data_IF_547035137628
#
_entry.id   IF_547035137628
#
_cell.length_a   1.000
_cell.length_b   1.000
_cell.length_c   1.000
_cell.angle_alpha   90.00
_cell.angle_beta   90.00
_cell.angle_gamma   90.00
#
_symmetry.space_group_name_H-M   'P 1'
#
loop_
_entity.id
_entity.type
_entity.pdbx_description
1 polymer ?
#
# COMPACT_ATOMS: atom_id res chain seq x y z
N UNK A 1 17.02 -5.01 -29.62
CA UNK A 1 15.64 -5.33 -29.07
C UNK A 1 15.32 -3.88 -27.87
N UNK A 2 15.31 -2.37 -28.16
CA UNK A 2 14.87 -1.91 -26.93
C UNK A 2 13.24 -2.28 -26.00
N UNK A 3 13.77 -3.16 -24.83
CA UNK A 3 12.75 -2.89 -24.23
C UNK A 3 12.04 -1.65 -23.15
N UNK A 4 11.41 -0.81 -24.39
CA UNK A 4 11.24 0.36 -23.78
C UNK A 4 10.84 -0.20 -22.07
N UNK A 5 11.71 0.51 -21.25
CA UNK A 5 11.72 0.62 -19.98
C UNK A 5 10.25 1.49 -19.35
N UNK A 6 9.11 0.49 -18.99
CA UNK A 6 7.84 1.60 -18.90
C UNK A 6 7.99 2.82 -18.11
N UNK A 7 8.32 3.83 -17.91
CA UNK A 7 7.81 5.11 -17.14
C UNK A 7 7.32 5.39 -15.92
N UNK A 8 8.13 3.89 -14.83
CA UNK A 8 7.70 4.14 -13.64
C UNK A 8 7.53 5.23 -13.13
N UNK A 9 8.62 6.05 -12.90
CA UNK A 9 9.23 7.13 -12.59
C UNK A 9 7.38 8.19 -12.82
N UNK A 10 7.30 8.51 -13.90
CA UNK A 10 6.01 9.03 -14.34
C UNK A 10 4.86 8.53 -13.33
N UNK A 11 4.68 7.34 -13.70
CA UNK A 11 3.36 6.55 -13.22
C UNK A 11 3.74 6.85 -11.60
N UNK A 12 4.46 6.60 -10.94
CA UNK A 12 4.39 6.65 -9.53
C UNK A 12 4.26 8.60 -9.25
N UNK A 13 4.99 9.01 -9.93
CA UNK A 13 4.42 10.60 -9.61
C UNK A 13 3.52 10.86 -9.90
N UNK A 14 2.60 10.49 -11.24
CA UNK A 14 0.93 10.74 -11.34
C UNK A 14 0.48 10.27 -10.11
N UNK A 15 0.05 8.97 -9.23
CA UNK A 15 -0.38 8.55 -8.41
C UNK A 15 -0.06 8.74 -7.27
N UNK A 16 0.98 9.44 -6.79
CA UNK A 16 1.45 10.22 -5.69
C UNK A 16 0.55 11.47 -5.86
N UNK A 17 0.26 12.45 -7.33
CA UNK A 17 -0.16 13.72 -7.29
C UNK A 17 -2.07 13.89 -7.26
N UNK A 18 -1.84 12.56 -7.77
CA UNK A 18 -3.80 12.17 -7.41
C UNK A 18 -4.12 11.78 -6.53
N UNK A 19 -3.71 11.36 -5.31
CA UNK A 19 -4.14 10.71 -4.23
C UNK A 19 -4.68 11.96 -3.53
N UNK A 20 -6.17 11.90 -2.98
CA UNK A 20 -7.15 12.37 -2.11
C UNK A 20 -7.32 11.77 -1.02
N UNK A 21 -7.88 12.33 0.46
CA UNK A 21 -8.55 11.88 1.55
C UNK A 21 -9.28 10.66 1.13
N UNK A 22 -10.30 10.48 0.25
CA UNK A 22 -11.61 10.07 -0.55
C UNK A 22 -11.17 8.95 -1.12
N UNK A 23 -9.70 8.92 -1.47
CA UNK A 23 -9.12 7.45 -2.60
C UNK A 23 -8.52 7.04 -1.03
N UNK A 24 -7.95 7.65 -0.15
CA UNK A 24 -7.38 6.73 0.80
C UNK A 24 -7.51 4.96 0.77
N UNK A 25 -9.36 5.05 2.03
CA UNK A 25 -9.60 3.62 1.92
C UNK A 25 -9.64 2.70 0.73
N UNK A 26 -9.58 3.01 -0.85
CA UNK A 26 -9.29 2.23 -2.06
C UNK A 26 -7.51 1.90 -1.95
N UNK A 27 -6.63 3.20 -1.91
CA UNK A 27 -5.77 2.79 -1.77
C UNK A 27 -4.88 1.57 -0.67
N UNK A 28 -5.13 2.22 0.48
CA UNK A 28 -5.18 1.06 1.81
C UNK A 28 -5.96 -0.12 1.56
N UNK A 29 -7.09 -0.58 0.91
CA UNK A 29 -7.54 -1.98 0.81
C UNK A 29 -6.78 -2.50 -0.77
N UNK A 30 -6.47 -1.76 -1.46
CA UNK A 30 -5.69 -2.26 -2.74
C UNK A 30 -4.07 -2.83 -1.98
N UNK A 31 -3.53 -1.80 -1.85
CA UNK A 31 -2.05 -2.34 -0.80
C UNK A 31 -2.32 -3.43 -0.21
N UNK A 32 -3.09 -3.73 1.08
CA UNK A 32 -3.61 -4.62 2.01
C UNK A 32 -3.97 -6.22 0.77
N UNK A 33 -4.74 -6.13 -0.20
CA UNK A 33 -5.05 -7.37 -0.63
C UNK A 33 -3.66 -8.02 -1.44
N UNK A 34 -3.13 -6.77 -2.46
CA UNK A 34 -1.90 -6.66 -2.74
C UNK A 34 -0.79 -8.14 -1.93
N UNK A 35 -0.29 -7.46 -0.57
CA UNK A 35 0.08 -7.70 0.25
C UNK A 35 -0.70 -9.43 0.99
N UNK A 36 -1.34 -9.23 0.90
CA UNK A 36 -2.57 -10.72 1.43
C UNK A 36 -2.32 -11.63 0.37
N UNK A 37 -2.52 -11.63 -0.94
CA UNK A 37 -2.58 -12.64 -1.94
C UNK A 37 -0.99 -12.78 -2.31
N UNK A 38 0.40 -11.78 -2.32
CA UNK A 38 1.34 -12.58 -2.47
C UNK A 38 1.88 -12.83 -1.20
N UNK A 39 2.08 -12.77 0.63
CA UNK A 39 2.03 -13.45 1.12
C UNK A 39 1.45 -14.29 1.82
N UNK A 40 0.29 -14.83 1.58
CA UNK A 40 -0.48 -15.72 2.28
C UNK A 40 -1.40 -16.53 1.15
N UNK A 41 -0.94 -15.99 -0.45
CA UNK A 41 -1.48 -17.29 -1.49
C UNK A 41 -0.46 -18.72 -1.40
N UNK A 42 -0.93 -19.37 -2.65
CA UNK A 42 -0.14 -20.52 -2.60
C UNK A 42 0.97 -20.27 -3.27
N UNK A 43 1.58 -18.99 -4.05
CA UNK A 43 3.26 -19.08 -4.12
C UNK A 43 3.46 -17.63 -3.43
N UNK A 44 3.99 -17.94 -2.07
CA UNK A 44 3.87 -16.85 -1.20
C UNK A 44 5.30 -17.36 -0.53
N UNK A 45 6.41 -16.28 -1.11
CA UNK A 45 7.95 -16.40 -1.01
C UNK A 45 8.10 -16.97 0.48
N UNK A 46 9.51 -17.59 0.35
CA UNK A 46 9.75 -18.23 1.07
C UNK A 46 11.33 -17.78 1.77
N UNK A 47 12.12 -17.57 2.95
CA UNK A 47 13.27 -17.06 2.85
C UNK A 47 14.10 -17.84 2.74
N UNK A 48 15.64 -17.35 2.00
CA UNK A 48 16.00 -16.09 2.52
C UNK A 48 15.41 -14.54 1.80
N UNK A 49 14.70 -13.91 1.98
CA UNK A 49 14.13 -12.67 1.46
C UNK A 49 15.52 -11.88 0.72
N UNK A 50 15.12 -11.11 -0.43
CA UNK A 50 16.52 -10.62 -1.25
C UNK A 50 15.80 -9.07 -1.60
N UNK A 51 16.31 -8.48 -2.46
CA UNK A 51 16.47 -7.62 -2.63
C UNK A 51 14.91 -7.42 -3.35
N UNK A 52 14.96 -8.61 -4.49
CA UNK A 52 13.30 -8.66 -5.50
C UNK A 52 12.15 -9.04 -5.08
N UNK A 53 12.32 -9.73 -3.56
CA UNK A 53 11.39 -9.08 -2.56
C UNK A 53 10.70 -7.79 -2.38
N UNK A 54 11.76 -7.24 -1.53
CA UNK A 54 11.30 -5.99 -1.06
C UNK A 54 10.87 -5.19 -2.85
N UNK A 55 11.64 -5.52 -3.64
CA UNK A 55 10.86 -4.84 -4.86
C UNK A 55 9.58 -4.86 -5.01
N UNK A 56 9.22 -6.22 -5.19
CA UNK A 56 7.73 -6.70 -5.54
C UNK A 56 6.57 -5.76 -4.27
N UNK A 57 7.12 -6.14 -3.21
CA UNK A 57 6.35 -5.64 -2.29
C UNK A 57 6.32 -4.00 -2.18
N UNK A 58 7.76 -3.20 -3.05
CA UNK A 58 7.65 -1.66 -3.30
C UNK A 58 6.37 -1.46 -4.70
N UNK A 59 6.67 -2.31 -5.60
CA UNK A 59 5.60 -3.02 -7.25
C UNK A 59 4.36 -2.63 -6.46
N UNK A 60 3.53 -3.36 -5.31
CA UNK A 60 2.56 -2.92 -4.61
C UNK A 60 1.63 -2.36 -4.12
N UNK A 61 3.13 -1.05 -3.44
CA UNK A 61 2.57 -0.12 -2.90
C UNK A 61 2.52 0.83 -4.30
N UNK A 62 3.43 0.85 -4.77
CA UNK A 62 3.14 2.03 -6.27
C UNK A 62 1.87 1.93 -6.65
N UNK A 63 1.72 0.58 -7.03
CA UNK A 63 0.57 -0.14 -8.22
C UNK A 63 -0.51 0.56 -6.85
N UNK A 64 -1.01 0.40 -5.77
CA UNK A 64 -2.19 0.92 -5.04
C UNK A 64 -2.26 2.25 -5.34
N UNK A 65 -0.79 2.60 -4.89
CA UNK A 65 -1.09 4.59 -5.11
C UNK A 65 -1.33 4.93 -6.47
N UNK A 66 -1.16 4.27 -8.05
CA UNK A 66 -1.99 4.51 -9.27
C UNK A 66 -3.25 4.14 -9.21
N UNK A 67 -3.88 2.83 -8.79
CA UNK A 67 -5.24 2.54 -9.37
C UNK A 67 -6.06 2.53 -8.17
N UNK A 68 -5.59 3.74 -7.08
CA UNK A 68 -6.72 3.83 -5.66
C UNK A 68 -7.76 5.45 -6.14
N UNK A 69 -6.78 6.12 -7.17
CA UNK A 69 -7.44 7.42 -7.41
C UNK A 69 -8.73 7.16 -8.84
N UNK A 70 -8.62 5.77 -9.05
CA UNK A 70 -9.79 5.44 -10.18
C UNK A 70 -10.56 4.53 -9.74
N UNK A 71 -10.49 4.01 -8.14
CA UNK A 71 -11.68 3.17 -7.81
C UNK A 71 -12.54 3.88 -7.21
N UNK A 72 -13.70 3.76 -8.21
CA UNK A 72 -14.76 4.61 -8.18
C UNK A 72 -16.18 3.84 -6.89
N UNK A 73 -15.05 3.48 -6.24
CA UNK A 73 -16.35 2.23 -4.98
C UNK A 73 -15.88 3.46 -3.76
N UNK A 74 -17.42 3.52 -2.94
CA UNK A 74 -17.18 4.07 -1.64
C UNK A 74 -17.12 2.43 -0.53
N UNK A 75 -15.96 2.85 -0.08
CA UNK A 75 -15.37 2.21 0.73
C UNK A 75 -14.68 2.83 1.65
N UNK A 76 -15.31 2.04 3.04
CA UNK A 76 -14.62 2.58 4.27
C UNK A 76 -14.08 1.01 4.82
N UNK A 77 -13.39 1.39 5.93
CA UNK A 77 -13.07 -0.03 6.84
C UNK A 77 -13.72 -0.05 7.91
N UNK A 78 -14.84 1.18 8.59
CA UNK A 78 -15.19 0.94 9.22
C UNK A 78 -15.75 2.67 9.71
N UNK A 79 -16.22 2.55 11.12
CA UNK A 79 -16.20 3.82 11.54
C UNK A 79 -14.40 4.59 11.90
N UNK A 80 -14.50 5.65 10.82
CA UNK A 80 -13.11 6.16 10.68
C UNK A 80 -13.07 7.27 12.54
N UNK A 81 -12.53 6.84 13.25
CA UNK A 81 -11.97 7.32 14.17
C UNK A 81 -10.70 8.25 13.51
N UNK A 82 -10.72 9.64 14.39
CA UNK A 82 -10.01 10.97 14.44
C UNK A 82 -8.70 10.84 14.23
N UNK A 83 -7.63 9.64 14.82
CA UNK A 83 -6.55 9.44 14.01
C UNK A 83 -6.64 8.87 12.93
N UNK A 84 -7.28 7.65 12.51
CA UNK A 84 -7.12 7.46 11.08
C UNK A 84 -7.37 8.73 9.81
N UNK A 85 -8.34 9.13 10.45
CA UNK A 85 -8.48 10.48 9.73
C UNK A 85 -6.62 11.57 9.28
N UNK A 86 -6.84 11.89 10.36
CA UNK A 86 -5.21 12.42 10.24
C UNK A 86 -4.06 11.90 10.09
N UNK A 87 -4.12 10.37 9.60
CA UNK A 87 -3.04 9.57 9.09
C UNK A 87 -3.39 9.56 7.87
N UNK A 88 -4.45 9.77 7.16
CA UNK A 88 -4.77 9.85 5.79
C UNK A 88 -4.32 10.70 5.34
N UNK A 89 -5.11 12.00 5.90
CA UNK A 89 -4.42 13.08 5.32
C UNK A 89 -3.31 13.42 5.78
N UNK A 90 -2.08 13.08 6.45
CA UNK A 90 -0.12 12.65 6.53
C UNK A 90 0.00 12.26 5.61
N UNK A 91 -0.46 11.19 4.84
CA UNK A 91 -0.37 10.12 3.31
C UNK A 91 -0.38 11.08 2.85
N UNK A 92 -1.44 11.61 2.16
CA UNK A 92 -2.13 12.67 1.36
C UNK A 92 -0.97 13.56 1.15
N UNK A 93 -0.59 14.49 1.80
CA UNK A 93 1.00 15.14 1.96
C UNK A 93 1.76 15.00 1.95
N UNK A 94 2.39 13.65 2.41
CA UNK A 94 3.68 13.13 2.11
C UNK A 94 3.46 12.59 0.37
N UNK A 95 2.52 12.24 0.25
CA UNK A 95 2.76 11.85 -1.25
C UNK A 95 2.55 12.68 -2.35
N UNK A 96 2.03 13.79 -2.14
CA UNK A 96 2.02 15.32 -3.14
C UNK A 96 3.42 16.14 -2.65
N UNK A 97 4.00 15.96 -1.54
CA UNK A 97 5.46 16.60 -1.42
C UNK A 97 6.41 14.87 -2.04
N UNK A 98 6.13 14.24 -2.25
CA UNK A 98 6.81 13.38 -2.68
C UNK A 98 6.91 14.00 -4.63
N UNK A 99 5.76 14.04 -4.70
CA UNK A 99 5.47 14.35 -6.43
C UNK A 99 5.94 15.16 -6.66
N UNK A 100 5.64 16.65 -6.27
CA UNK A 100 6.16 17.88 -6.23
C UNK A 100 7.91 17.39 -6.46
N UNK A 101 8.70 16.55 -5.89
CA UNK A 101 10.23 16.33 -6.19
C UNK A 101 10.24 15.27 -7.23
N UNK A 102 8.91 15.19 -8.56
CA UNK A 102 9.17 14.64 -9.75
C UNK A 102 9.47 13.11 -9.40
N UNK A 103 10.01 12.37 -10.55
CA UNK A 103 11.02 11.17 -10.28
C UNK A 103 11.94 10.70 -9.51
N UNK A 104 12.57 12.33 -8.54
CA UNK A 104 13.67 11.51 -7.78
C UNK A 104 12.66 11.62 -6.36
N UNK A 105 11.82 12.37 -6.20
CA UNK A 105 10.56 11.77 -5.07
C UNK A 105 10.07 10.21 -5.32
N UNK A 106 9.56 9.74 -6.24
CA UNK A 106 9.15 8.67 -6.02
C UNK A 106 10.59 7.64 -6.06
N UNK A 107 11.66 7.81 -6.97
CA UNK A 107 13.07 7.31 -6.09
C UNK A 107 13.47 7.03 -4.89
N UNK A 108 13.26 8.65 -3.80
CA UNK A 108 13.85 8.98 -2.54
C UNK A 108 12.67 7.66 -1.75
N UNK A 109 11.33 7.47 -2.11
CA UNK A 109 10.16 6.42 -1.42
C UNK A 109 10.72 4.85 -2.10
N UNK A 110 10.69 4.80 -2.95
CA UNK A 110 11.84 3.08 -3.07
C UNK A 110 13.12 3.13 -2.44
N UNK A 111 13.89 4.16 -2.69
CA UNK A 111 14.91 3.92 -1.78
C UNK A 111 14.99 3.56 -0.56
N UNK A 112 13.82 4.21 0.10
CA UNK A 112 13.70 4.03 1.41
C UNK A 112 13.10 2.72 1.59
N UNK A 113 11.96 2.73 1.29
CA UNK A 113 10.77 1.90 1.41
C UNK A 113 11.35 0.04 1.11
N UNK A 114 12.49 -0.05 -0.19
CA UNK A 114 12.79 -1.13 -0.39
C UNK A 114 13.55 -2.22 0.59
N UNK A 115 14.41 -1.31 1.54
CA UNK A 115 15.48 -2.45 2.35
C UNK A 115 14.49 -2.09 3.55
N UNK A 116 13.94 -1.73 3.90
CA UNK A 116 12.54 -1.52 4.96
C UNK A 116 11.96 -3.50 4.82
N UNK A 117 11.24 -2.97 3.44
CA UNK A 117 10.06 -4.21 3.45
C UNK A 117 11.54 -5.46 3.41
N UNK A 118 12.32 -6.01 3.04
CA UNK A 118 13.34 -6.74 3.30
C UNK A 118 13.47 -6.95 4.80
N UNK A 119 13.48 -6.14 5.43
CA UNK A 119 13.81 -6.12 6.98
C UNK A 119 12.66 -6.52 7.76
N UNK A 120 11.42 -5.97 6.72
CA UNK A 120 10.30 -6.79 7.75
C UNK A 120 10.16 -8.08 6.76
N UNK A 121 10.08 -8.43 6.72
CA UNK A 121 9.89 -9.88 5.71
C UNK A 121 10.98 -10.80 6.63
N UNK A 122 11.89 -10.31 6.45
CA UNK A 122 12.93 -11.13 7.36
C UNK A 122 12.74 -11.09 8.81
N UNK A 123 12.28 -10.15 9.46
CA UNK A 123 11.88 -9.49 11.12
C UNK A 123 10.70 -10.73 11.31
N UNK A 124 9.42 -10.78 10.45
CA UNK A 124 8.71 -11.60 10.91
C UNK A 124 8.61 -13.26 9.93
N UNK A 125 9.37 -13.49 9.31
CA UNK A 125 9.24 -14.76 8.23
C UNK A 125 8.40 -15.94 8.76
N UNK A 126 8.05 -16.00 10.43
CA UNK A 126 7.49 -16.97 11.01
C UNK A 126 5.95 -17.10 11.10
N UNK A 127 5.62 -15.32 10.69
CA UNK A 127 4.47 -15.19 10.72
C UNK A 127 3.80 -14.22 9.27
N UNK A 128 3.20 -15.05 8.00
CA UNK A 128 3.01 -14.27 7.33
C UNK A 128 1.79 -13.14 7.75
N UNK A 129 1.00 -13.46 7.86
CA UNK A 129 -0.03 -12.18 8.54
C UNK A 129 0.93 -10.97 9.16
N UNK A 130 1.81 -11.41 10.05
CA UNK A 130 2.89 -10.01 10.84
C UNK A 130 3.88 -9.39 9.65
N UNK A 131 3.90 -10.29 8.42
CA UNK A 131 4.60 -9.55 7.43
C UNK A 131 3.70 -8.33 6.74
N UNK A 132 2.22 -8.96 6.24
CA UNK A 132 1.50 -8.29 5.95
C UNK A 132 1.03 -6.98 6.85
N UNK A 133 0.59 -7.15 7.85
CA UNK A 133 0.42 -5.76 8.67
C UNK A 133 2.07 -4.76 9.14
N UNK A 134 2.97 -5.94 8.85
CA UNK A 134 4.23 -4.51 8.93
C UNK A 134 4.69 -4.29 7.59
N UNK A 135 4.37 -4.49 7.04
CA UNK A 135 4.74 -3.96 5.21
C UNK A 135 3.60 -2.92 4.97
N UNK A 136 2.33 -3.27 5.36
CA UNK A 136 0.95 -2.41 5.19
C UNK A 136 2.04 -1.06 6.07
N UNK A 137 1.95 -1.14 7.10
CA UNK A 137 2.55 -0.28 8.44
C UNK A 137 3.54 0.53 7.94
N UNK A 138 4.54 0.00 7.29
CA UNK A 138 5.43 0.74 6.62
C UNK A 138 5.54 1.15 5.38
N UNK A 139 4.61 0.72 5.20
CA UNK A 139 4.36 1.40 3.37
C UNK A 139 3.83 2.59 3.31
N UNK A 140 2.52 2.35 4.21
CA UNK A 140 1.78 4.12 4.45
C UNK A 140 2.80 5.15 5.28
N UNK A 141 3.59 4.71 6.32
CA UNK A 141 4.13 5.41 6.92
C UNK A 141 5.18 6.03 6.03
N UNK A 142 5.97 5.42 4.99
CA UNK A 142 7.03 5.84 3.83
C UNK A 142 6.23 6.79 3.00
N UNK A 143 4.92 6.88 2.83
CA UNK A 143 4.57 7.73 2.28
C UNK A 143 4.65 9.13 3.06
N UNK A 144 3.56 8.64 4.33
CA UNK A 144 3.66 10.27 5.02
C UNK A 144 4.83 10.74 5.75
N UNK A 145 5.96 10.32 6.04
CA UNK A 145 6.69 10.72 5.61
C UNK A 145 7.64 11.53 5.28
N UNK A 146 6.85 11.76 3.75
CA UNK A 146 7.39 12.57 2.94
C UNK A 146 9.02 12.50 2.00
N UNK A 147 9.07 13.17 1.50
CA UNK A 147 11.25 13.61 0.80
C UNK A 147 12.01 13.59 2.05
N UNK A 148 11.47 14.61 3.33
CA UNK A 148 12.20 14.54 4.08
C UNK A 148 12.58 13.69 5.63
N UNK A 149 11.78 12.47 5.26
CA UNK A 149 11.41 11.07 6.31
C UNK A 149 10.85 11.71 7.63
N UNK A 150 10.25 12.62 7.77
CA UNK A 150 9.71 12.68 9.14
C UNK A 150 8.14 12.41 9.27
N UNK A 151 8.11 11.27 10.49
CA UNK A 151 6.14 11.54 10.53
C UNK A 151 6.38 11.40 12.25
N UNK A 152 4.82 12.10 13.03
CA UNK A 152 4.98 11.55 13.92
C UNK A 152 4.03 10.50 14.68
N UNK A 153 3.95 10.70 16.51
CA UNK A 153 3.49 9.19 16.90
C UNK A 153 1.55 9.16 16.57
N UNK A 154 1.11 10.02 15.91
CA UNK A 154 -0.05 10.48 15.88
C UNK A 154 -0.63 9.98 14.75
N UNK A 155 0.51 10.08 13.34
CA UNK A 155 0.24 9.11 12.05
C UNK A 155 0.38 7.93 12.39
N UNK A 156 1.43 7.34 12.99
CA UNK A 156 1.62 6.14 13.26
C UNK A 156 0.97 4.91 13.65
N UNK A 157 0.54 5.68 15.09
CA UNK A 157 -0.79 5.21 15.75
C UNK A 157 -1.95 4.67 14.59
N UNK A 158 -2.73 6.01 13.67
CA UNK A 158 -3.86 6.04 13.07
C UNK A 158 -3.72 5.11 11.48
N UNK A 159 -2.13 5.16 11.14
CA UNK A 159 -1.92 3.50 10.36
C UNK A 159 -1.96 2.42 10.79
N UNK A 160 -1.63 2.49 12.47
CA UNK A 160 -2.32 1.06 12.69
C UNK A 160 -3.57 0.89 12.91
N UNK A 161 -4.25 2.03 13.03
CA UNK A 161 -5.85 1.74 13.43
C UNK A 161 -6.17 1.58 12.19
N UNK A 162 -6.01 1.93 11.07
CA UNK A 162 -6.37 1.79 9.83
C UNK A 162 -6.16 0.07 9.28
N UNK A 163 -4.95 -0.57 9.80
CA UNK A 163 -5.06 -1.80 9.88
C UNK A 163 -6.05 -2.48 10.29
N UNK A 164 -6.01 -2.19 11.52
CA UNK A 164 -6.77 -2.94 12.68
C UNK A 164 -8.32 -2.99 11.69
N UNK A 165 -8.57 -1.97 11.11
CA UNK A 165 -9.84 -1.28 11.23
C UNK A 165 -10.48 -2.68 10.00
N UNK A 166 -9.38 -2.41 8.75
CA UNK A 166 -9.63 -3.46 7.56
C UNK A 166 -9.26 -5.04 7.64
N UNK A 167 -8.46 -4.91 8.98
CA UNK A 167 -8.61 -6.87 9.65
C UNK A 167 -9.57 -7.15 10.35
N UNK A 168 -10.50 -6.10 10.53
CA UNK A 168 -11.77 -6.76 11.08
C UNK A 168 -12.97 -6.90 10.65
N UNK A 169 -13.13 -6.04 9.83
CA UNK A 169 -13.78 -5.62 8.39
C UNK A 169 -13.42 -7.18 7.41
N UNK A 170 -12.43 -7.31 7.10
CA UNK A 170 -12.04 -8.77 6.51
C UNK A 170 -12.95 -10.23 6.82
N UNK A 171 -12.15 -9.82 8.44
CA UNK A 171 -12.77 -10.90 9.87
C UNK A 171 -13.99 -11.20 9.75
N UNK A 172 -14.77 -10.02 9.53
CA UNK A 172 -16.09 -9.95 9.76
C UNK A 172 -16.66 -10.74 8.50
N UNK A 173 -16.29 -10.73 7.28
CA UNK A 173 -16.75 -11.17 5.98
C UNK A 173 -16.72 -10.45 5.29
N UNK A 174 -16.34 -9.44 5.37
CA UNK A 174 -16.11 -8.28 3.77
C UNK A 174 -15.16 -8.33 2.74
N UNK A 175 -15.36 -8.72 2.09
CA UNK A 175 -14.73 -9.34 0.51
C UNK A 175 -14.48 -8.17 -0.17
N UNK A 176 -13.45 -7.63 -1.00
CA UNK A 176 -13.41 -6.36 -2.09
C UNK A 176 -13.95 -6.57 -3.07
N UNK A 177 -14.45 -5.55 -3.57
CA UNK A 177 -15.42 -5.92 -4.69
C UNK A 177 -14.90 -6.29 -6.32
N UNK A 178 -13.53 -6.27 -6.26
CA UNK A 178 -12.89 -6.65 -7.37
C UNK A 178 -12.24 -8.23 -6.99
N UNK A 179 -12.77 -8.54 -6.16
CA UNK A 179 -13.30 -10.65 -5.95
C UNK A 179 -14.37 -11.32 -6.39
N UNK A 180 -15.19 -10.31 -6.62
CA UNK A 180 -16.41 -11.01 -6.21
C UNK A 180 -16.52 -11.30 -7.70
N UNK A 181 -16.75 -12.29 -8.26
CA UNK A 181 -16.25 -13.10 -9.51
C UNK A 181 -18.07 -13.37 -9.96
N UNK A 182 -18.55 -12.47 -10.60
CA UNK A 182 -19.96 -13.18 -10.97
C UNK A 182 -20.79 -14.05 -12.09
N UNK A 183 -20.96 -15.37 -11.31
CA UNK A 183 -21.00 -16.64 -11.98
C UNK A 183 -21.81 -16.57 -13.27
N UNK A 184 -22.67 -15.21 -13.20
CA UNK A 184 -23.55 -14.92 -14.49
C UNK A 184 -23.30 -15.00 -15.62
N UNK A 185 -21.86 -14.69 -16.04
CA UNK A 185 -20.93 -14.74 -17.90
C UNK A 185 -20.59 -16.16 -18.33
N UNK A 186 -21.03 -17.70 -17.89
CA UNK A 186 -20.75 -18.35 -18.78
C UNK A 186 -22.04 -19.19 -19.47
N UNK A 187 -21.98 -18.55 -20.78
CA UNK A 187 -22.35 -18.68 -21.54
C UNK A 187 -22.31 -20.54 -22.13
N UNK A 188 -23.88 -21.21 -21.60
CA UNK A 188 -24.45 -22.84 -21.63
C UNK A 188 -23.63 -23.45 -23.16
#
# INVERSE_FOLDING_TARGET
MNTTTADWQGQAVAGLSQLTPDAMPAMELLYLDGLAVHLLGPDAPAPPYTIEHGATIASLLLRALADAPVVELDLEPGDTDGATATARAAIVDGAHRLARSGGLGAQRLVKRFLPAAVGELEQHKEGPEAQVRSLFYYGLLAIASGPENQTNAETSDGVLASFRAWDERIGAGFVPPWRIIDQESTPA
#
